data_IF_167734419935
#
_entry.id   IF_167734419935
#
_cell.length_a   1.000
_cell.length_b   1.000
_cell.length_c   1.000
_cell.angle_alpha   90.00
_cell.angle_beta   90.00
_cell.angle_gamma   90.00
#
_symmetry.space_group_name_H-M   'P 1'
#
loop_
_entity.id
_entity.type
_entity.pdbx_description
1 polymer ?
#
# COMPACT_ATOMS: atom_id res chain seq x y z
N UNK A 1 -3.17 -3.48 6.16
CA UNK A 1 -3.52 -4.10 4.92
C UNK A 1 -4.27 -4.57 4.28
N UNK A 2 -4.45 -5.15 3.15
CA UNK A 2 -5.89 -5.22 2.28
C UNK A 2 -6.27 -5.26 0.91
N UNK A 3 -6.80 -5.65 -0.53
CA UNK A 3 -7.24 -5.35 -1.03
C UNK A 3 -8.17 -4.39 -1.86
N UNK A 4 -7.55 -3.91 -2.98
CA UNK A 4 -8.89 -2.93 -3.49
C UNK A 4 -8.74 -3.11 -4.94
N UNK A 5 -10.01 -3.06 -5.53
CA UNK A 5 -10.49 -3.00 -7.09
C UNK A 5 -9.49 -2.35 -8.07
N UNK A 6 -9.10 -1.09 -7.88
CA UNK A 6 -8.78 -0.29 -9.08
C UNK A 6 -7.51 -0.62 -9.83
N UNK A 7 -6.53 -0.88 -8.83
CA UNK A 7 -5.32 -1.24 -10.28
C UNK A 7 -6.19 -2.33 -11.64
N UNK A 8 -6.36 -3.70 -10.95
CA UNK A 8 -6.57 -4.58 -12.07
C UNK A 8 -8.28 -4.55 -12.19
N UNK A 9 -8.83 -4.02 -11.99
CA UNK A 9 -10.47 -4.31 -12.01
C UNK A 9 -11.00 -3.09 -12.63
N UNK A 10 -10.37 -1.68 -12.42
CA UNK A 10 -10.42 -0.69 -13.03
C UNK A 10 -11.98 -0.38 -13.08
N UNK A 11 -12.76 0.57 -14.07
CA UNK A 11 -13.96 0.80 -13.78
C UNK A 11 -14.79 -0.33 -14.87
N UNK A 12 -14.81 -1.36 -14.81
CA UNK A 12 -15.08 -2.20 -15.47
C UNK A 12 -16.43 -2.92 -15.39
N UNK A 13 -17.61 -2.07 -16.18
CA UNK A 13 -19.11 -2.38 -15.42
C UNK A 13 -19.65 -2.81 -16.30
N UNK A 14 -19.97 -3.54 -17.01
CA UNK A 14 -20.20 -4.54 -18.38
C UNK A 14 -20.04 -6.06 -17.61
N UNK A 15 -21.45 -6.34 -16.57
CA UNK A 15 -21.25 -7.73 -16.04
C UNK A 15 -21.91 -8.93 -16.74
N UNK A 16 -22.38 -8.36 -18.01
CA UNK A 16 -22.94 -9.14 -19.17
C UNK A 16 -21.55 -9.81 -19.88
N UNK A 17 -21.18 -8.94 -20.04
CA UNK A 17 -19.52 -9.38 -20.89
C UNK A 17 -18.45 -10.29 -20.05
N UNK A 18 -18.81 -9.15 -19.41
CA UNK A 18 -17.17 -9.51 -17.88
C UNK A 18 -17.46 -10.41 -16.72
N UNK A 19 -18.54 -11.21 -16.51
CA UNK A 19 -19.34 -11.48 -15.25
C UNK A 19 -18.22 -11.80 -14.54
N UNK A 20 -16.81 -11.82 -14.48
CA UNK A 20 -15.91 -12.19 -14.05
C UNK A 20 -15.20 -11.30 -13.08
N UNK A 21 -15.05 -10.18 -13.95
CA UNK A 21 -14.37 -8.91 -13.76
C UNK A 21 -14.92 -7.56 -13.52
N UNK A 22 -16.44 -7.81 -13.70
CA UNK A 22 -17.12 -6.36 -13.34
C UNK A 22 -17.27 -6.12 -11.66
N UNK A 23 -17.04 -4.62 -11.63
CA UNK A 23 -17.18 -3.76 -10.09
C UNK A 23 -18.93 -4.63 -9.88
N UNK A 24 -18.92 -5.24 -9.10
CA UNK A 24 -19.90 -6.00 -8.77
C UNK A 24 -20.04 -6.91 -7.10
N UNK A 25 -21.26 -6.86 -6.76
CA UNK A 25 -20.92 -7.78 -5.30
C UNK A 25 -20.55 -9.26 -5.28
N UNK A 26 -20.66 -9.80 -6.64
CA UNK A 26 -20.10 -11.24 -6.45
C UNK A 26 -18.52 -11.36 -6.78
N UNK A 27 -17.97 -9.97 -7.60
CA UNK A 27 -16.15 -9.88 -7.16
C UNK A 27 -15.69 -10.00 -6.00
N UNK A 28 -16.20 -8.74 -5.28
CA UNK A 28 -15.72 -8.89 -3.88
C UNK A 28 -16.06 -9.58 -3.01
N UNK A 29 -17.18 -10.77 -2.63
CA UNK A 29 -17.53 -11.79 -2.40
C UNK A 29 -16.91 -12.88 -2.77
N UNK A 30 -16.53 -13.12 -4.14
CA UNK A 30 -15.63 -14.36 -4.32
C UNK A 30 -14.06 -13.91 -3.94
N UNK A 31 -13.51 -12.70 -4.06
CA UNK A 31 -12.43 -11.97 -3.21
C UNK A 31 -12.42 -12.34 -1.88
N UNK A 32 -13.07 -11.84 -1.03
CA UNK A 32 -13.40 -12.05 0.54
C UNK A 32 -13.43 -13.93 0.87
N UNK A 33 -13.73 -14.64 0.19
CA UNK A 33 -13.67 -15.94 0.07
C UNK A 33 -12.22 -16.28 -0.03
N UNK A 34 -11.71 -16.14 -1.67
CA UNK A 34 -10.33 -17.07 -1.75
C UNK A 34 -9.35 -16.15 -0.92
N UNK A 35 -9.81 -14.76 0.15
CA UNK A 35 -8.47 -14.15 0.73
C UNK A 35 -8.72 -14.89 2.14
N UNK A 36 -9.87 -15.59 2.32
CA UNK A 36 -10.34 -16.58 3.43
C UNK A 36 -9.77 -17.70 3.64
N UNK A 37 -9.88 -18.39 2.50
CA UNK A 37 -9.62 -19.42 2.28
C UNK A 37 -7.99 -19.48 2.15
N UNK A 38 -7.23 -18.75 1.39
CA UNK A 38 -6.06 -18.86 0.67
C UNK A 38 -5.15 -18.55 1.93
N UNK A 39 -5.37 -17.78 2.86
CA UNK A 39 -4.59 -17.34 4.13
C UNK A 39 -4.31 -15.66 4.27
N UNK A 40 -5.01 -15.08 3.31
CA UNK A 40 -4.16 -13.73 3.21
C UNK A 40 -5.18 -13.05 4.45
N UNK A 41 -6.03 -13.57 4.91
CA UNK A 41 -6.79 -12.78 6.35
C UNK A 41 -6.05 -12.87 7.38
N UNK A 42 -5.43 -14.64 7.38
CA UNK A 42 -3.98 -14.68 8.09
C UNK A 42 -3.28 -14.12 7.97
N UNK A 43 -2.60 -13.81 7.09
CA UNK A 43 -1.87 -13.02 6.34
C UNK A 43 -1.55 -11.86 7.40
N UNK A 44 -2.78 -11.09 7.27
CA UNK A 44 -3.29 -9.60 7.86
C UNK A 44 -3.01 -8.93 7.15
N UNK A 45 -3.76 -8.87 5.96
CA UNK A 45 -4.83 -8.63 4.45
C UNK A 45 -6.35 -8.79 4.95
N UNK A 46 -6.96 -7.46 5.97
CA UNK A 46 -8.08 -7.73 6.35
C UNK A 46 -8.99 -6.84 5.93
N UNK A 47 -8.56 -6.04 5.59
CA UNK A 47 -9.21 -4.87 4.19
C UNK A 47 -10.22 -5.16 2.80
N UNK A 48 -11.35 -5.04 2.21
CA UNK A 48 -11.83 -5.52 1.30
C UNK A 48 -12.27 -4.15 0.64
N UNK A 49 -12.02 -3.40 -0.18
CA UNK A 49 -12.23 -1.94 -0.42
C UNK A 49 -12.55 -2.00 -1.96
N UNK A 50 -13.92 -1.52 -2.28
CA UNK A 50 -14.49 -1.45 -3.63
C UNK A 50 -13.72 0.35 -3.84
N UNK A 51 -13.09 0.39 -4.92
CA UNK A 51 -12.66 1.61 -5.31
C UNK A 51 -13.62 2.39 -6.88
N UNK A 52 -13.56 3.26 -7.26
CA UNK A 52 -14.52 3.90 -8.19
C UNK A 52 -15.75 3.00 -9.14
N UNK A 53 -17.15 3.51 -9.97
CA UNK A 53 -17.56 2.63 -10.62
C UNK A 53 -18.50 2.21 -9.69
N UNK A 54 -18.43 2.29 -8.57
CA UNK A 54 -19.39 1.09 -7.69
C UNK A 54 -21.46 2.09 -7.90
N UNK A 55 -21.23 2.76 -7.90
CA UNK A 55 -22.64 4.00 -8.11
C UNK A 55 -23.41 3.57 -9.17
N UNK A 56 -24.89 4.17 -8.99
CA UNK A 56 -25.28 4.77 -10.18
C UNK A 56 -25.04 5.81 -10.71
N UNK A 57 -25.42 6.39 -11.54
CA UNK A 57 -25.04 7.76 -12.64
C UNK A 57 -25.91 8.88 -11.83
N UNK A 58 -27.32 8.71 -11.18
CA UNK A 58 -27.55 9.77 -10.19
C UNK A 58 -27.60 9.05 -8.70
N UNK A 59 -28.24 10.31 -7.80
CA UNK A 59 -28.39 10.06 -6.86
C UNK A 59 -29.94 9.83 -6.80
N UNK A 60 -30.36 9.24 -5.43
CA UNK A 60 -31.92 8.97 -5.19
C UNK A 60 -32.56 10.60 -5.07
N UNK A 61 -33.66 10.82 -4.79
CA UNK A 61 -34.55 11.90 -4.78
C UNK A 61 -34.47 12.42 -3.09
N UNK A 62 -33.65 11.83 -2.23
CA UNK A 62 -33.11 12.44 -0.68
C UNK A 62 -31.89 12.75 -1.12
N UNK A 63 -31.15 12.87 -2.54
CA UNK A 63 -29.57 13.15 -2.58
C UNK A 63 -28.57 12.14 -1.91
N UNK A 64 -29.08 11.12 -1.60
CA UNK A 64 -27.95 9.94 -1.42
C UNK A 64 -27.31 9.06 -2.90
N UNK A 65 -26.56 9.06 -2.32
CA UNK A 65 -25.51 7.86 -3.13
C UNK A 65 -25.95 6.76 -3.26
N UNK A 66 -26.38 6.12 -4.61
CA UNK A 66 -26.82 4.76 -4.87
C UNK A 66 -26.12 4.02 -5.28
N UNK A 67 -25.85 2.68 -4.46
CA UNK A 67 -24.87 1.75 -5.39
C UNK A 67 -26.13 0.98 -6.55
N UNK A 68 -25.13 0.86 -7.26
CA UNK A 68 -25.74 -0.11 -9.13
C UNK A 68 -26.71 -0.90 -8.58
N UNK A 69 -27.78 -1.04 -8.98
CA UNK A 69 -28.84 -1.72 -8.51
C UNK A 69 -28.59 -3.31 -9.24
N UNK A 70 -28.58 -3.23 -10.58
CA UNK A 70 -27.96 -3.93 -10.87
C UNK A 70 -26.48 -5.15 -10.67
N UNK A 71 -25.59 -4.44 -10.17
CA UNK A 71 -24.07 -5.13 -10.04
C UNK A 71 -23.99 -5.78 -8.44
N UNK A 72 -25.05 -4.51 -7.73
CA UNK A 72 -25.19 -4.36 -6.00
C UNK A 72 -26.53 -4.21 -5.75
N UNK A 73 -27.35 -5.90 -6.20
CA UNK A 73 -28.38 -5.63 -6.01
C UNK A 73 -28.93 -5.65 -4.12
N UNK A 74 -27.91 -6.51 -3.62
CA UNK A 74 -28.86 -6.39 -1.99
C UNK A 74 -28.13 -4.94 -1.21
N UNK A 75 -27.48 -4.24 -1.81
CA UNK A 75 -26.65 -2.45 -1.25
C UNK A 75 -25.62 -2.67 -0.71
N UNK A 76 -24.57 -1.61 0.01
CA UNK A 76 -23.20 -1.85 0.66
C UNK A 76 -23.66 -2.42 1.75
N UNK A 77 -24.81 -2.34 3.01
CA UNK A 77 -24.96 -2.94 4.10
C UNK A 77 -24.57 -4.25 3.97
N UNK A 78 -25.44 -5.03 2.74
CA UNK A 78 -25.09 -6.63 2.50
C UNK A 78 -23.35 -6.84 2.30
N UNK A 79 -22.70 -5.83 1.57
CA UNK A 79 -21.16 -6.52 1.45
C UNK A 79 -20.51 -6.17 3.07
N UNK A 80 -20.49 -5.43 3.77
CA UNK A 80 -20.45 -5.06 4.85
C UNK A 80 -20.75 -6.26 5.92
N UNK A 81 -21.94 -7.09 5.90
CA UNK A 81 -22.21 -7.64 7.06
C UNK A 81 -21.52 -8.97 6.28
N UNK A 82 -21.33 -9.38 4.74
CA UNK A 82 -20.85 -10.05 4.56
C UNK A 82 -19.34 -10.29 4.81
N UNK A 83 -18.76 -9.24 4.24
CA UNK A 83 -17.32 -9.05 5.39
C UNK A 83 -17.04 -9.19 6.39
N UNK A 84 -18.14 -8.53 7.08
CA UNK A 84 -17.64 -8.67 8.74
C UNK A 84 -17.98 -9.64 9.42
N UNK A 85 -18.84 -10.46 8.87
CA UNK A 85 -19.08 -12.20 9.42
C UNK A 85 -17.70 -12.90 9.07
N UNK A 86 -17.11 -12.35 8.01
CA UNK A 86 -16.48 -13.36 7.80
C UNK A 86 -14.80 -12.69 7.96
N UNK A 87 -14.49 -11.91 9.15
CA UNK A 87 -13.18 -11.04 10.17
C UNK A 87 -13.16 -10.04 8.81
N UNK A 88 -13.08 -9.60 8.21
CA UNK A 88 -13.02 -8.63 7.17
C UNK A 88 -13.33 -7.45 7.55
N UNK A 89 -13.09 -6.25 6.80
CA UNK A 89 -13.31 -4.89 7.29
C UNK A 89 -13.83 -4.28 5.48
N UNK A 90 -14.30 -3.33 5.27
CA UNK A 90 -15.51 -2.85 3.95
C UNK A 90 -14.68 -1.36 4.20
N UNK A 91 -14.14 -1.65 3.20
CA UNK A 91 -13.63 -0.24 2.56
C UNK A 91 -14.30 0.55 0.95
N UNK A 92 -14.61 1.43 1.31
CA UNK A 92 -15.15 1.92 -0.10
C UNK A 92 -14.56 3.44 -0.21
N UNK A 93 -14.89 3.80 -1.74
CA UNK A 93 -14.14 4.93 -2.53
C UNK A 93 -15.84 5.77 -2.37
N UNK A 94 -15.10 6.86 -2.84
CA UNK A 94 -15.46 8.62 -2.66
C UNK A 94 -14.39 9.59 -3.01
N UNK A 95 -15.24 10.63 -3.78
CA UNK A 95 -14.44 12.05 -4.37
C UNK A 95 -14.99 13.13 -3.64
N UNK A 96 -13.29 13.63 -3.36
CA UNK A 96 -14.40 14.93 -2.55
C UNK A 96 -15.04 15.94 -3.49
N UNK A 97 -14.50 16.02 -4.73
CA UNK A 97 -15.60 16.86 -5.58
C UNK A 97 -16.48 16.92 -6.27
N UNK A 98 -17.11 17.64 -7.44
CA UNK A 98 -18.53 17.02 -7.64
C UNK A 98 -19.19 15.36 -8.57
N UNK A 99 -17.67 15.17 -8.92
CA UNK A 99 -17.70 13.49 -9.24
C UNK A 99 -16.87 13.06 -9.14
N UNK A 100 -17.00 11.68 -9.14
CA UNK A 100 -15.45 10.38 -9.29
C UNK A 100 -14.16 11.11 -10.41
N UNK A 101 -13.74 10.72 -10.86
CA UNK A 101 -12.79 10.66 -11.90
C UNK A 101 -13.43 9.93 -12.49
N UNK A 102 -13.96 8.55 -12.37
CA UNK A 102 -14.78 8.31 -14.17
C UNK A 102 -16.74 8.93 -14.04
N UNK A 103 -16.84 9.84 -13.39
CA UNK A 103 -17.86 10.87 -13.70
C UNK A 103 -19.05 10.12 -13.02
N UNK A 104 -19.02 9.42 -11.62
CA UNK A 104 -19.78 9.28 -10.95
C UNK A 104 -20.16 10.56 -10.41
N UNK A 105 -21.53 10.50 -9.47
CA UNK A 105 -21.40 11.41 -8.39
C UNK A 105 -20.55 11.66 -7.09
N UNK A 106 -19.68 12.98 -7.16
CA UNK A 106 -19.06 12.58 -5.71
C UNK A 106 -19.46 13.42 -4.37
N UNK A 107 -18.94 14.01 -3.39
CA UNK A 107 -19.71 14.41 -1.99
C UNK A 107 -19.43 16.01 -1.85
N UNK A 108 -19.07 16.85 -3.07
CA UNK A 108 -19.41 18.15 -2.14
C UNK A 108 -20.34 18.33 -2.32
N UNK A 109 -20.90 18.80 -1.34
CA UNK A 109 -22.50 19.48 -0.91
C UNK A 109 -23.14 18.62 -0.64
N UNK A 110 -22.92 17.13 -0.24
CA UNK A 110 -23.69 16.00 0.29
C UNK A 110 -22.54 15.65 1.53
N UNK A 111 -21.68 16.04 2.14
CA UNK A 111 -20.31 15.47 2.81
C UNK A 111 -21.30 14.72 3.75
N UNK A 112 -22.14 15.57 4.61
CA UNK A 112 -22.64 14.86 5.62
C UNK A 112 -24.04 13.66 5.65
N UNK A 113 -24.55 13.86 4.29
CA UNK A 113 -25.72 12.79 4.13
C UNK A 113 -24.87 11.51 3.29
N UNK A 114 -23.61 11.64 3.15
CA UNK A 114 -22.92 10.95 2.44
C UNK A 114 -22.14 10.32 3.74
N UNK A 115 -21.74 10.85 4.31
CA UNK A 115 -21.13 9.97 5.65
C UNK A 115 -22.33 9.76 6.71
N UNK A 116 -23.03 10.03 6.80
CA UNK A 116 -24.27 9.05 7.38
C UNK A 116 -24.76 7.62 6.48
N UNK A 117 -24.78 7.92 5.15
CA UNK A 117 -24.56 6.46 4.35
C UNK A 117 -23.67 5.47 4.60
N UNK A 118 -21.95 5.96 4.86
CA UNK A 118 -20.94 5.44 5.19
C UNK A 118 -21.42 4.70 6.26
N UNK A 119 -21.90 5.29 7.21
CA UNK A 119 -22.21 4.64 8.70
C UNK A 119 -23.38 4.03 8.76
N UNK A 120 -24.59 4.03 7.95
CA UNK A 120 -25.67 3.01 7.95
C UNK A 120 -25.34 1.94 6.80
N UNK A 121 -24.17 1.85 6.15
CA UNK A 121 -24.24 0.38 5.72
C UNK A 121 -22.71 -0.16 6.49
N UNK A 122 -22.42 0.50 7.40
CA UNK A 122 -20.87 0.32 8.37
C UNK A 122 -19.76 -0.41 7.83
N UNK A 123 -19.31 1.02 6.79
CA UNK A 123 -17.92 0.84 6.26
C UNK A 123 -17.03 1.07 7.39
N UNK A 124 -15.92 1.19 6.90
CA UNK A 124 -14.71 0.80 8.25
C UNK A 124 -13.82 1.80 7.68
N UNK A 125 -13.31 2.06 6.15
CA UNK A 125 -12.69 2.94 5.58
C UNK A 125 -13.42 3.81 4.70
N UNK A 126 -12.44 5.03 4.68
CA UNK A 126 -13.06 5.22 2.96
C UNK A 126 -11.81 6.32 3.00
N UNK A 127 -11.70 5.86 0.89
CA UNK A 127 -10.90 6.50 0.47
C UNK A 127 -11.66 7.58 -0.32
N UNK A 128 -11.10 9.10 -0.10
CA UNK A 128 -11.53 10.31 -0.61
C UNK A 128 -10.30 10.65 -1.63
N UNK A 129 -10.93 10.79 -3.13
CA UNK A 129 -10.45 11.16 -3.80
C UNK A 129 -10.57 12.18 -4.07
N UNK A 130 -9.99 12.64 -5.21
CA UNK A 130 -9.89 14.77 -5.32
C UNK A 130 -10.17 15.24 -6.98
N UNK A 131 -10.83 14.17 -7.98
CA UNK A 131 -11.33 15.21 -8.97
C UNK A 131 -12.11 16.04 -8.99
N UNK A 132 -12.63 16.58 -10.14
CA UNK A 132 -13.71 17.68 -10.31
C UNK A 132 -13.81 18.65 -9.13
N UNK A 133 -13.03 19.29 -8.42
CA UNK A 133 -12.44 20.11 -7.43
C UNK A 133 -11.84 21.25 -7.72
N UNK A 134 -12.17 22.47 -6.93
CA UNK A 134 -10.65 23.11 -7.23
C UNK A 134 -9.88 23.21 -5.56
N UNK A 135 -8.43 22.77 -6.25
CA UNK A 135 -7.63 22.22 -5.72
C UNK A 135 -6.91 23.03 -4.37
N UNK A 136 -7.36 24.25 -4.34
CA UNK A 136 -7.24 25.31 -3.66
C UNK A 136 -8.05 25.03 -1.90
N UNK A 137 -9.36 24.65 -2.71
CA UNK A 137 -9.95 24.29 -1.19
C UNK A 137 -10.09 22.86 -0.53
N UNK A 138 -8.82 22.00 -0.78
CA UNK A 138 -8.88 20.83 -0.35
C UNK A 138 -8.57 20.76 0.89
N UNK A 139 -7.70 22.19 1.06
CA UNK A 139 -7.27 22.38 2.36
C UNK A 139 -8.05 22.78 3.74
N UNK A 140 -9.31 23.51 3.32
CA UNK A 140 -10.42 23.00 3.88
C UNK A 140 -11.35 21.53 3.93
N UNK A 141 -11.89 21.65 2.93
CA UNK A 141 -12.14 20.22 2.13
C UNK A 141 -11.75 18.94 2.95
N UNK A 142 -11.11 18.62 2.72
CA UNK A 142 -10.44 17.29 3.53
C UNK A 142 -10.52 17.54 4.90
N UNK A 143 -10.33 18.35 5.94
CA UNK A 143 -10.18 18.55 7.17
C UNK A 143 -12.07 18.21 7.42
N UNK A 144 -12.69 18.88 6.77
CA UNK A 144 -14.10 19.10 7.35
C UNK A 144 -14.58 17.74 7.08
N UNK A 145 -14.23 17.31 6.02
CA UNK A 145 -15.37 15.81 5.83
C UNK A 145 -14.45 14.96 6.94
N UNK A 146 -12.94 15.08 6.92
CA UNK A 146 -12.45 13.82 8.07
C UNK A 146 -13.19 14.25 9.75
N UNK A 147 -13.61 15.71 9.97
CA UNK A 147 -14.36 16.24 10.91
C UNK A 147 -15.54 15.43 11.26
N UNK A 148 -16.69 15.97 9.98
CA UNK A 148 -17.74 15.07 10.03
C UNK A 148 -17.70 13.38 10.12
N UNK A 149 -16.56 12.79 9.77
CA UNK A 149 -16.42 11.15 9.95
C UNK A 149 -16.25 11.17 11.29
N UNK A 150 -15.51 11.73 11.91
CA UNK A 150 -15.30 11.94 13.26
C UNK A 150 -16.67 12.22 14.12
N UNK A 151 -17.30 12.98 13.65
CA UNK A 151 -18.79 13.29 14.69
C UNK A 151 -19.70 12.11 14.21
N UNK A 152 -19.81 11.38 13.08
CA UNK A 152 -20.63 10.84 13.04
C UNK A 152 -20.60 9.35 14.04
N UNK A 153 -19.35 9.28 15.07
CA UNK A 153 -19.18 8.34 16.11
C UNK A 153 -18.56 6.82 15.12
N UNK A 154 -18.88 6.37 14.29
CA UNK A 154 -18.28 5.17 13.58
C UNK A 154 -16.96 5.71 13.24
N UNK A 155 -15.67 4.67 13.97
CA UNK A 155 -14.55 4.90 13.54
C UNK A 155 -14.04 4.23 11.84
N UNK A 156 -13.74 4.49 10.98
CA UNK A 156 -13.30 4.70 9.53
C UNK A 156 -11.86 5.56 9.21
N UNK A 157 -11.18 4.45 8.79
CA UNK A 157 -9.86 4.70 8.50
C UNK A 157 -9.96 5.74 7.35
N UNK A 158 -9.88 7.13 6.94
CA UNK A 158 -9.21 7.62 6.07
C UNK A 158 -8.17 8.02 5.93
N UNK A 159 -8.80 7.52 4.38
CA UNK A 159 -7.21 8.00 3.45
C UNK A 159 -7.82 9.16 2.01
N UNK A 160 -6.64 9.66 2.11
CA UNK A 160 -6.70 11.39 1.73
C UNK A 160 -5.95 10.86 0.28
N UNK A 161 -6.68 11.52 -1.03
CA UNK A 161 -5.83 11.30 -2.10
C UNK A 161 -4.69 12.80 -2.38
N UNK A 162 -5.40 14.01 -1.20
CA UNK A 162 -5.17 15.09 -0.92
C UNK A 162 -3.97 15.61 -1.63
N UNK A 163 -2.68 15.56 -0.74
CA UNK A 163 -1.67 15.56 -1.55
C UNK A 163 -1.05 15.08 -2.88
N UNK A 164 -1.50 14.15 -3.55
CA UNK A 164 -1.66 13.82 -4.82
C UNK A 164 -2.41 15.03 -5.93
N UNK A 165 -3.10 15.75 -5.79
CA UNK A 165 -3.74 16.84 -6.56
C UNK A 165 -2.84 18.40 -6.02
N UNK A 166 -2.16 18.43 -5.42
CA UNK A 166 -1.56 19.71 -4.88
C UNK A 166 0.04 19.52 -5.10
N UNK A 167 0.69 20.67 -5.79
CA UNK A 167 2.09 20.95 -6.14
C UNK A 167 2.79 21.21 -4.81
N UNK A 168 2.33 21.76 -3.67
CA UNK A 168 2.66 21.88 -2.64
C UNK A 168 2.16 21.51 -1.23
N UNK A 169 2.08 20.28 -1.01
CA UNK A 169 0.50 19.72 0.08
C UNK A 169 1.31 20.22 1.58
N UNK A 170 0.66 20.71 2.48
CA UNK A 170 0.68 21.02 3.68
C UNK A 170 0.82 19.67 5.00
N UNK A 171 2.04 18.43 4.91
CA UNK A 171 2.16 17.70 5.16
C UNK A 171 1.85 17.22 6.49
N UNK A 172 1.68 18.47 7.13
CA UNK A 172 1.67 18.64 8.38
C UNK A 172 0.20 18.79 8.93
N UNK A 173 -0.68 19.06 8.00
CA UNK A 173 -2.03 19.58 8.52
C UNK A 173 -3.12 17.79 7.72
N UNK A 174 -2.07 17.41 7.00
CA UNK A 174 -2.55 16.47 6.12
C UNK A 174 -2.43 14.98 6.84
N UNK A 175 -1.03 14.93 7.93
CA UNK A 175 -0.90 13.87 8.61
C UNK A 175 -2.08 14.30 9.95
N UNK A 176 -2.41 15.75 10.68
CA UNK A 176 -3.19 15.37 11.42
C UNK A 176 -4.98 15.17 11.13
N UNK A 177 -5.21 15.03 10.02
CA UNK A 177 -6.32 14.68 9.76
C UNK A 177 -6.78 13.76 8.95
N UNK A 178 -5.72 12.80 8.46
CA UNK A 178 -5.88 11.47 7.48
C UNK A 178 -4.79 10.52 7.94
N UNK A 179 -5.72 9.54 7.97
CA UNK A 179 -5.07 7.97 8.74
C UNK A 179 -3.60 7.50 7.43
N UNK A 180 -4.01 7.70 6.15
CA UNK A 180 -2.97 7.54 5.27
C UNK A 180 -3.49 8.69 3.90
N UNK A 181 -2.59 8.68 3.26
CA UNK A 181 -2.74 9.83 1.73
C UNK A 181 -1.68 9.29 0.70
N UNK A 182 -2.57 9.22 -0.36
CA UNK A 182 -1.69 9.18 -1.74
C UNK A 182 -0.50 10.57 -1.87
N UNK A 183 0.31 9.88 -2.25
CA UNK A 183 1.36 10.99 -2.10
C UNK A 183 1.71 11.73 -3.59
N UNK A 184 1.26 10.84 -4.89
CA UNK A 184 1.75 11.25 -6.05
C UNK A 184 1.40 9.71 -6.89
N UNK A 185 1.31 9.92 -8.31
CA UNK A 185 0.73 9.82 -9.33
C UNK A 185 0.11 8.00 -9.15
N UNK A 186 -1.46 7.76 -9.36
CA UNK A 186 -1.97 6.12 -10.02
C UNK A 186 -0.49 5.35 -10.48
N UNK A 187 -0.41 4.07 -9.58
CA UNK A 187 0.47 3.21 -10.17
C UNK A 187 -0.46 2.43 -11.72
N UNK A 188 0.79 2.33 -12.51
CA UNK A 188 -0.19 1.69 -13.63
C UNK A 188 0.65 -0.02 -13.51
N UNK A 189 0.33 -0.84 -14.44
CA UNK A 189 0.79 -2.38 -14.43
C UNK A 189 2.19 -2.71 -15.07
N UNK A 190 3.53 -1.91 -14.60
CA UNK A 190 4.64 -1.96 -15.35
C UNK A 190 5.43 -1.68 -14.48
N UNK A 191 6.82 -2.12 -14.82
CA UNK A 191 8.18 -1.31 -14.25
C UNK A 191 8.52 -0.19 -13.89
N UNK A 192 8.14 0.23 -15.29
CA UNK A 192 8.45 1.85 -15.61
C UNK A 192 7.28 3.02 -14.41
N UNK A 193 6.45 2.29 -14.30
CA UNK A 193 5.15 3.06 -13.77
C UNK A 193 5.82 3.23 -11.67
N UNK A 194 5.96 1.86 -11.61
CA UNK A 194 6.74 1.41 -10.04
C UNK A 194 7.88 2.12 -9.75
N UNK A 195 8.75 2.03 -10.75
CA UNK A 195 10.32 2.51 -10.91
C UNK A 195 10.56 4.43 -10.81
N UNK A 196 9.31 4.91 -11.47
CA UNK A 196 8.84 6.16 -11.07
C UNK A 196 8.03 6.91 -9.92
N UNK A 197 7.19 6.02 -9.32
CA UNK A 197 7.31 6.36 -8.10
C UNK A 197 8.18 5.74 -7.14
N UNK A 198 8.76 4.85 -6.74
CA UNK A 198 10.01 5.01 -5.85
C UNK A 198 11.15 6.08 -6.23
N UNK A 199 11.27 6.20 -7.44
CA UNK A 199 11.92 7.17 -7.49
C UNK A 199 11.36 8.77 -7.00
N UNK A 200 10.36 9.02 -6.96
CA UNK A 200 9.58 10.26 -6.47
C UNK A 200 9.46 10.30 -5.18
N UNK A 201 9.53 8.69 -4.62
CA UNK A 201 9.43 8.88 -2.67
C UNK A 201 10.91 9.23 -2.78
N UNK A 202 11.73 8.57 -2.97
CA UNK A 202 13.28 8.81 -2.68
C UNK A 202 13.45 10.23 -2.69
N UNK A 203 13.61 10.76 -4.09
CA UNK A 203 13.58 12.48 -4.13
C UNK A 203 13.11 13.38 -2.88
N UNK A 204 11.82 12.80 -2.46
CA UNK A 204 11.16 13.65 -1.95
C UNK A 204 11.13 13.63 -0.44
N UNK A 205 11.76 12.74 -0.35
CA UNK A 205 11.45 11.87 1.14
C UNK A 205 11.96 12.56 2.45
N UNK A 206 12.82 13.86 2.36
CA UNK A 206 12.82 14.78 3.29
C UNK A 206 11.98 16.06 3.90
N UNK A 207 10.31 15.78 2.39
CA UNK A 207 9.39 16.57 3.11
C UNK A 207 8.29 15.93 3.73
N UNK A 208 7.86 14.61 3.26
CA UNK A 208 7.13 14.01 4.23
C UNK A 208 7.52 12.90 4.87
N UNK A 209 8.37 12.20 4.80
CA UNK A 209 8.85 10.66 5.31
C UNK A 209 8.84 10.89 6.98
N UNK A 210 8.82 12.36 7.34
CA UNK A 210 8.74 12.53 8.89
C UNK A 210 7.69 12.06 9.56
N UNK A 211 6.45 12.32 8.50
CA UNK A 211 4.86 12.17 9.02
C UNK A 211 4.55 10.74 9.43
N UNK A 212 5.31 9.83 8.66
CA UNK A 212 4.69 8.75 8.64
C UNK A 212 4.98 7.71 9.99
N UNK A 213 4.22 7.27 11.03
CA UNK A 213 3.90 7.02 12.22
C UNK A 213 2.51 6.41 12.62
N UNK A 214 2.89 5.59 13.41
CA UNK A 214 1.07 4.72 13.98
C UNK A 214 0.35 5.29 13.70
N UNK A 215 -0.77 5.06 13.17
CA UNK A 215 -1.96 5.81 12.56
C UNK A 215 -1.96 6.79 11.26
N UNK A 216 -0.96 7.31 11.07
CA UNK A 216 -0.50 8.02 10.01
C UNK A 216 0.40 7.54 8.90
N UNK A 217 0.22 7.55 7.60
CA UNK A 217 1.14 6.77 6.37
C UNK A 217 1.16 7.85 4.95
N UNK A 218 1.87 7.68 4.57
CA UNK A 218 2.26 7.93 2.81
C UNK A 218 1.84 6.78 2.38
N UNK A 219 1.16 6.92 1.03
CA UNK A 219 0.65 5.97 0.52
C UNK A 219 0.81 6.36 -1.50
N UNK A 220 2.14 5.08 -1.44
CA UNK A 220 2.72 5.38 -2.62
C UNK A 220 1.96 3.69 -3.68
N UNK A 221 0.64 4.21 -3.35
CA UNK A 221 -0.36 3.53 -4.00
C UNK A 221 0.08 1.85 -4.29
N UNK A 222 -1.63 1.40 -4.79
CA UNK A 222 -1.30 -0.29 -5.04
C UNK A 222 -0.38 -1.32 -4.94
N UNK A 223 -0.28 -2.49 -4.48
CA UNK A 223 0.65 -3.77 -5.08
C UNK A 223 0.62 -4.08 -5.84
N UNK A 224 1.09 -4.32 -7.83
CA UNK A 224 1.10 -4.94 -8.59
C UNK A 224 1.37 -6.08 -8.82
N UNK A 225 1.50 -7.04 -7.31
CA UNK A 225 2.30 -8.28 -7.62
C UNK A 225 1.08 -9.34 -8.09
N UNK A 226 1.46 -10.17 -9.04
CA UNK A 226 0.59 -11.07 -8.83
C UNK A 226 -0.66 -10.39 -10.72
N UNK A 227 -0.32 -9.68 -11.11
CA UNK A 227 -0.59 -9.60 -12.62
C UNK A 227 -0.24 -9.62 -13.93
N UNK A 228 0.11 -8.46 -14.64
CA UNK A 228 0.86 -8.83 -15.93
C UNK A 228 1.94 -8.04 -16.34
N UNK A 229 2.18 -6.63 -15.69
CA UNK A 229 3.21 -6.01 -15.93
C UNK A 229 4.84 -6.23 -15.10
N UNK A 230 4.77 -6.85 -14.17
CA UNK A 230 5.72 -7.59 -12.90
C UNK A 230 6.41 -8.72 -13.44
N UNK A 231 7.99 -8.70 -13.95
CA UNK A 231 8.77 -10.10 -13.41
C UNK A 231 8.67 -10.24 -11.96
N UNK A 232 8.79 -11.75 -11.77
CA UNK A 232 9.24 -11.73 -10.23
C UNK A 232 10.05 -11.62 -9.42
N UNK A 233 11.37 -11.03 -9.92
CA UNK A 233 11.94 -10.19 -9.20
C UNK A 233 11.50 -8.91 -9.06
N UNK A 234 11.00 -8.24 -10.17
CA UNK A 234 9.98 -6.74 -9.88
C UNK A 234 9.06 -6.79 -8.78
N UNK A 235 8.24 -7.35 -8.67
CA UNK A 235 7.47 -8.40 -7.43
C UNK A 235 8.15 -8.25 -6.39
N UNK A 236 9.42 -8.73 -5.94
CA UNK A 236 10.28 -9.06 -5.00
C UNK A 236 10.48 -7.47 -4.44
N UNK A 237 10.75 -6.61 -5.89
CA UNK A 237 11.25 -5.13 -5.49
C UNK A 237 10.33 -4.60 -5.05
N UNK A 238 8.83 -4.43 -5.50
CA UNK A 238 7.96 -3.88 -4.80
C UNK A 238 7.72 -3.99 -3.48
N UNK A 239 7.30 -5.65 -3.08
CA UNK A 239 7.63 -5.66 -1.71
C UNK A 239 8.47 -5.46 -0.52
N UNK A 240 9.74 -5.18 -0.73
CA UNK A 240 10.86 -5.08 -0.49
C UNK A 240 11.10 -3.65 0.14
N UNK A 241 10.41 -2.75 -1.07
CA UNK A 241 10.47 -1.03 -0.62
C UNK A 241 9.28 -0.88 -0.07
N UNK A 242 8.05 -1.20 -0.55
CA UNK A 242 7.17 -0.82 -0.13
C UNK A 242 7.24 -1.30 1.58
N UNK A 243 7.77 -2.27 1.82
CA UNK A 243 7.91 -2.72 3.32
C UNK A 243 8.70 -1.64 4.12
N UNK A 244 9.87 -1.39 3.58
CA UNK A 244 10.90 -0.50 3.81
C UNK A 244 9.84 1.01 4.03
N UNK A 245 9.00 1.30 3.15
CA UNK A 245 8.16 2.62 2.98
C UNK A 245 7.28 2.58 4.32
N UNK A 246 7.30 1.47 5.10
CA UNK A 246 6.19 1.21 5.89
C UNK A 246 4.76 1.59 5.07
N UNK A 247 4.34 1.49 4.23
CA UNK A 247 3.12 1.69 3.04
C UNK A 247 2.10 0.96 2.98
N UNK A 248 0.76 1.14 2.84
CA UNK A 248 -0.19 0.43 3.16
C UNK A 248 0.00 -0.99 1.76
N UNK A 249 0.00 -2.17 2.33
CA UNK A 249 -0.04 -3.60 1.46
C UNK A 249 -1.47 -3.43 1.26
N UNK A 250 -1.65 -2.91 0.17
CA UNK A 250 -2.79 -2.87 -0.52
C UNK A 250 -3.39 -3.60 -1.87
N UNK A 251 -3.25 -4.71 -1.96
CA UNK A 251 -3.00 -5.83 -3.06
C UNK A 251 -4.28 -5.24 -4.32
N UNK A 252 -4.01 -5.92 -5.20
CA UNK A 252 -5.08 -5.02 -6.47
C UNK A 252 -5.17 -6.02 -7.65
N UNK A 253 -5.42 -7.48 -7.54
CA UNK A 253 -4.86 -9.07 -8.86
C UNK A 253 -6.33 -9.78 -8.35
N UNK A 254 -6.61 -10.55 -9.25
CA UNK A 254 -7.40 -11.39 -9.43
C UNK A 254 -7.34 -12.72 -8.38
N UNK A 255 -7.33 -13.32 -7.64
CA UNK A 255 -7.03 -13.98 -6.55
C UNK A 255 -7.12 -15.17 -7.03
N UNK A 256 -8.15 -15.45 -7.42
CA UNK A 256 -8.36 -16.65 -8.55
C UNK A 256 -7.35 -17.51 -9.24
N UNK A 257 -6.56 -16.43 -9.67
CA UNK A 257 -5.75 -16.80 -11.15
C UNK A 257 -4.64 -16.27 -10.93
N UNK A 258 -3.98 -15.90 -9.63
CA UNK A 258 -2.70 -15.79 -8.80
C UNK A 258 -2.04 -16.75 -9.17
N UNK A 259 -0.82 -16.37 -9.55
CA UNK A 259 0.09 -17.45 -10.12
C UNK A 259 1.09 -18.22 -7.91
N UNK A 260 1.44 -19.06 -7.92
CA UNK A 260 2.04 -19.69 -6.53
C UNK A 260 2.95 -18.80 -6.48
N UNK A 261 4.13 -18.38 -6.91
CA UNK A 261 5.35 -17.95 -6.85
C UNK A 261 4.89 -16.50 -6.89
N UNK A 262 4.00 -15.69 -7.45
CA UNK A 262 3.33 -14.24 -7.01
C UNK A 262 2.32 -14.28 -5.33
N UNK A 263 1.66 -15.32 -4.77
CA UNK A 263 1.34 -15.33 -3.79
C UNK A 263 2.40 -15.60 -2.57
N UNK A 264 3.44 -16.11 -2.66
CA UNK A 264 4.28 -16.51 -1.87
C UNK A 264 5.34 -15.13 -1.53
N UNK A 265 5.21 -14.30 -2.52
CA UNK A 265 5.52 -12.90 -2.49
C UNK A 265 4.69 -12.08 -0.98
N UNK A 266 3.22 -12.15 -2.19
CA UNK A 266 2.41 -11.52 -0.79
C UNK A 266 2.19 -12.16 0.71
N UNK A 267 2.58 -13.61 0.80
CA UNK A 267 1.99 -13.79 2.20
C UNK A 267 3.08 -14.28 2.81
N UNK A 268 4.36 -13.50 2.63
CA UNK A 268 5.95 -13.80 3.17
C UNK A 268 5.73 -13.04 4.70
N UNK A 269 5.56 -13.83 5.74
CA UNK A 269 5.48 -13.81 7.00
C UNK A 269 6.87 -12.60 7.53
N UNK A 270 7.88 -13.20 7.01
CA UNK A 270 8.98 -11.85 7.64
C UNK A 270 9.04 -11.27 6.81
N UNK A 271 8.28 -10.67 5.85
CA UNK A 271 8.27 -9.24 5.42
C UNK A 271 7.30 -8.46 5.55
N UNK A 272 6.05 -9.28 5.86
CA UNK A 272 5.09 -8.72 6.20
C UNK A 272 5.07 -7.98 7.36
N UNK A 273 6.10 -8.62 8.53
CA UNK A 273 6.55 -7.95 9.93
C UNK A 273 7.38 -6.77 9.92
N UNK A 274 8.35 -6.82 8.62
CA UNK A 274 8.79 -5.83 8.47
C UNK A 274 8.52 -4.40 8.04
N UNK A 275 7.16 -4.72 7.18
CA UNK A 275 6.08 -3.49 7.03
C UNK A 275 5.10 -3.25 8.42
N UNK A 276 4.48 -3.94 9.29
CA UNK A 276 3.98 -3.76 10.16
C UNK A 276 4.83 -4.07 11.74
N UNK A 277 6.20 -3.29 11.46
CA UNK A 277 6.92 -3.20 12.50
C UNK A 277 5.85 -2.19 13.56
N UNK A 278 6.10 -2.14 14.62
CA UNK A 278 5.68 -1.11 15.85
C UNK A 278 6.36 0.02 15.43
N UNK A 279 7.37 0.21 15.49
CA UNK A 279 8.15 1.58 15.15
C UNK A 279 7.38 2.10 14.45
N UNK A 280 6.37 1.80 13.26
CA UNK A 280 5.56 2.48 12.63
C UNK A 280 7.03 3.82 12.00
N UNK A 281 8.19 3.84 12.29
CA UNK A 281 8.74 4.45 11.06
C UNK A 281 9.61 3.95 9.80
N UNK A 282 8.70 5.01 8.64
CA UNK A 282 9.21 4.99 7.58
C UNK A 282 10.20 4.66 7.80
N UNK A 283 11.28 4.13 6.60
CA UNK A 283 12.85 3.78 5.94
C UNK A 283 12.79 4.82 4.84
N UNK A 284 14.09 4.89 4.27
CA UNK A 284 14.74 5.98 3.31
C UNK A 284 15.47 5.45 2.25
N UNK A 285 15.73 6.05 1.25
CA UNK A 285 16.96 5.54 0.23
C UNK A 285 17.65 6.67 0.81
N UNK A 286 18.88 5.46 1.46
CA UNK A 286 20.04 5.65 1.71
C UNK A 286 21.43 5.92 0.83
N UNK A 287 21.28 5.26 -0.38
CA UNK A 287 22.31 4.88 -1.16
C UNK A 287 21.74 4.86 -3.05
N UNK A 288 22.46 5.75 -3.92
CA UNK A 288 22.42 5.53 -4.68
C UNK A 288 23.30 5.98 -6.17
N UNK A 289 23.99 4.79 -6.61
CA UNK A 289 24.53 5.05 -7.68
C UNK A 289 25.10 3.34 -8.48
N UNK A 290 25.42 3.79 -9.69
CA UNK A 290 25.33 2.95 -10.50
C UNK A 290 24.33 2.20 -11.21
N UNK A 291 22.55 2.80 -10.61
CA UNK A 291 21.38 2.10 -11.44
C UNK A 291 21.29 1.23 -10.20
N UNK A 292 22.21 1.17 -9.01
CA UNK A 292 21.88 0.29 -7.70
C UNK A 292 21.15 1.24 -6.68
N UNK A 293 20.12 1.29 -6.04
CA UNK A 293 19.85 1.87 -4.62
C UNK A 293 19.89 0.77 -3.41
N UNK A 294 20.13 1.52 -2.43
CA UNK A 294 20.06 0.97 -1.01
C UNK A 294 19.13 1.57 -0.02
N UNK A 295 18.08 1.27 0.61
CA UNK A 295 16.77 1.27 1.17
C UNK A 295 17.16 0.71 2.39
N UNK A 296 16.72 1.49 3.21
CA UNK A 296 16.68 1.18 4.53
C UNK A 296 15.73 1.77 5.44
N UNK A 297 14.95 0.54 6.49
CA UNK A 297 13.97 0.97 7.49
C UNK A 297 14.80 0.30 8.60
N UNK A 298 14.70 1.13 10.02
CA UNK A 298 15.02 0.80 11.38
C UNK A 298 13.87 0.29 12.16
N UNK A 299 13.94 -0.87 12.80
CA UNK A 299 12.52 -1.17 13.48
C UNK A 299 12.79 -1.38 15.13
N UNK A 300 11.80 -1.89 15.52
CA UNK A 300 10.99 -1.78 17.02
C UNK A 300 12.19 -2.68 17.79
N UNK A 301 12.51 -3.52 17.45
CA UNK A 301 13.63 -4.42 18.25
C UNK A 301 15.24 -4.15 18.32
N UNK A 302 15.18 -2.63 17.51
CA UNK A 302 16.58 -2.26 16.95
C UNK A 302 17.46 -3.26 15.70
N UNK A 303 16.96 -4.13 15.08
CA UNK A 303 17.32 -4.37 14.00
C UNK A 303 16.93 -3.02 12.93
N UNK A 304 17.29 -3.57 11.46
CA UNK A 304 17.19 -2.75 9.95
C UNK A 304 16.67 -3.73 9.07
N UNK A 305 16.11 -3.44 8.42
CA UNK A 305 15.57 -3.79 7.22
C UNK A 305 16.43 -3.35 6.25
N UNK A 306 17.08 -4.25 5.42
CA UNK A 306 17.98 -3.25 4.36
C UNK A 306 17.32 -3.95 2.54
N UNK A 307 17.18 -3.38 1.38
CA UNK A 307 16.71 -3.99 0.48
C UNK A 307 17.92 -3.43 -0.82
N UNK A 308 18.77 -4.24 -1.32
CA UNK A 308 19.81 -3.68 -2.05
C UNK A 308 19.06 -3.89 -3.33
N UNK A 309 18.51 -3.08 -4.57
CA UNK A 309 18.05 -2.76 -5.60
C UNK A 309 18.74 -2.53 -6.38
N UNK A 310 18.72 -3.42 -7.86
CA UNK A 310 19.49 -3.19 -8.88
C UNK A 310 18.29 -2.79 -9.97
N UNK A 311 18.31 -1.76 -10.11
CA UNK A 311 17.28 -1.06 -11.34
C UNK A 311 17.66 -1.25 -12.75
N UNK A 312 18.96 -1.67 -12.95
CA UNK A 312 19.79 -2.18 -14.17
C UNK A 312 18.42 -2.82 -14.78
N UNK A 313 17.75 -2.71 -16.09
CA UNK A 313 17.60 -3.92 -16.80
C UNK A 313 18.08 -4.57 -17.80
N UNK A 314 19.67 -4.86 -18.51
CA UNK A 314 20.56 -5.49 -18.54
C UNK A 314 21.52 -6.21 -18.14
N UNK A 315 22.10 -7.15 -18.69
CA UNK A 315 23.57 -7.59 -18.31
C UNK A 315 23.15 -8.84 -17.45
N UNK A 316 23.85 -8.83 -16.26
CA UNK A 316 23.94 -9.79 -15.27
C UNK A 316 23.73 -9.99 -13.86
N UNK A 317 23.32 -10.62 -12.94
CA UNK A 317 24.11 -10.29 -11.52
C UNK A 317 24.95 -9.00 -11.18
N UNK A 318 24.74 -8.09 -10.70
CA UNK A 318 25.12 -6.96 -10.31
C UNK A 318 25.89 -7.59 -9.10
N UNK A 319 26.84 -7.06 -8.62
CA UNK A 319 27.86 -7.24 -7.07
C UNK A 319 28.05 -5.53 -6.31
N UNK A 320 27.13 -5.79 -5.32
CA UNK A 320 27.21 -4.71 -4.85
C UNK A 320 28.06 -4.74 -3.32
N UNK A 321 28.96 -3.69 -3.53
CA UNK A 321 29.95 -3.99 -1.91
C UNK A 321 29.99 -2.46 -1.54
N UNK A 322 29.38 -2.30 -0.28
CA UNK A 322 29.47 -1.25 0.64
C UNK A 322 29.64 -1.55 2.29
N UNK A 323 29.78 -0.38 2.62
CA UNK A 323 30.25 -0.44 4.39
C UNK A 323 28.73 -0.35 4.89
N UNK A 324 28.75 -0.57 6.42
CA UNK A 324 27.57 -0.17 7.42
C UNK A 324 27.35 1.37 7.12
N UNK A 325 28.35 2.15 6.96
CA UNK A 325 27.96 3.65 6.78
C UNK A 325 27.27 3.70 5.73
N UNK A 326 27.71 3.71 4.31
CA UNK A 326 27.02 3.58 3.29
C UNK A 326 25.27 2.69 3.44
N UNK A 327 25.27 1.91 4.13
CA UNK A 327 23.96 1.39 4.28
C UNK A 327 23.50 2.24 5.36
N UNK A 328 23.87 3.48 6.07
CA UNK A 328 23.54 3.92 7.44
C UNK A 328 23.14 3.41 8.39
N UNK A 329 23.78 2.77 8.70
CA UNK A 329 23.49 1.36 10.43
C UNK A 329 24.21 1.79 11.41
N UNK A 330 24.23 1.50 12.36
CA UNK A 330 25.27 1.45 13.19
C UNK A 330 26.81 0.54 13.02
N UNK A 331 27.95 0.84 13.65
CA UNK A 331 29.19 -0.13 13.26
C UNK A 331 29.05 -1.17 14.39
N UNK A 332 28.91 -2.00 14.04
CA UNK A 332 28.69 -3.42 15.09
C UNK A 332 28.66 -4.78 14.31
N UNK A 333 28.98 -6.10 14.85
CA UNK A 333 28.44 -6.82 14.49
C UNK A 333 26.62 -7.30 14.32
N UNK A 334 26.35 -8.14 13.17
CA UNK A 334 24.89 -8.39 12.99
C UNK A 334 25.15 -9.94 12.49
N UNK A 335 24.11 -10.29 13.31
CA UNK A 335 23.19 -11.61 12.09
C UNK A 335 22.53 -10.79 11.22
N UNK A 336 22.71 -11.41 9.82
CA UNK A 336 21.89 -11.31 8.75
C UNK A 336 21.02 -11.87 8.36
N UNK A 337 19.99 -12.12 7.57
CA UNK A 337 19.11 -12.90 7.09
C UNK A 337 18.14 -12.70 6.18
N UNK A 338 18.29 -13.69 4.78
CA UNK A 338 17.79 -13.13 3.51
C UNK A 338 16.38 -13.31 3.67
N UNK A 339 15.42 -12.31 3.73
CA UNK A 339 13.92 -12.17 3.86
C UNK A 339 12.79 -13.02 2.68
N UNK A 340 13.78 -13.29 1.55
CA UNK A 340 13.39 -14.21 0.79
C UNK A 340 13.80 -15.75 0.19
N UNK A 341 14.54 -15.69 1.55
CA UNK A 341 15.09 -17.37 1.95
C UNK A 341 16.19 -17.80 0.69
N UNK A 342 16.71 -17.18 0.37
CA UNK A 342 17.36 -17.51 -1.25
C UNK A 342 18.96 -17.90 -0.77
N UNK A 343 19.49 -17.18 0.14
CA UNK A 343 20.84 -16.98 1.34
C UNK A 343 20.51 -17.87 2.41
N UNK A 344 21.86 -18.50 3.19
CA UNK A 344 21.65 -18.75 4.20
C UNK A 344 22.05 -17.49 5.18
N UNK A 345 21.24 -17.48 6.62
CA UNK A 345 21.92 -16.57 7.34
C UNK A 345 23.55 -16.59 7.57
N UNK A 346 23.62 -15.21 7.93
CA UNK A 346 25.37 -15.06 8.29
C UNK A 346 25.81 -13.97 9.16
N UNK A 347 26.67 -13.90 9.72
CA UNK A 347 27.19 -12.89 10.36
C UNK A 347 28.00 -11.83 9.67
N UNK A 348 28.02 -10.66 9.88
CA UNK A 348 28.96 -9.72 9.41
C UNK A 348 29.12 -8.69 10.50
N UNK A 349 30.34 -8.88 10.42
CA UNK A 349 31.06 -8.02 11.52
C UNK A 349 31.30 -6.04 11.21
N UNK A 350 31.78 -5.26 11.90
CA UNK A 350 32.20 -4.29 11.47
C UNK A 350 32.98 -3.65 10.77
N UNK A 351 34.07 -4.69 10.50
CA UNK A 351 35.45 -4.63 9.84
C UNK A 351 35.09 -4.85 8.15
N UNK A 352 34.78 -4.23 7.29
CA UNK A 352 34.66 -4.91 5.95
C UNK A 352 33.59 -4.31 5.33
N UNK A 353 33.39 -4.58 4.27
CA UNK A 353 32.43 -4.42 3.42
C UNK A 353 31.44 -5.02 2.79
N UNK A 354 30.04 -5.05 3.03
CA UNK A 354 29.18 -5.98 3.00
C UNK A 354 28.60 -6.34 1.09
N UNK A 355 28.91 -7.89 1.03
CA UNK A 355 28.94 -7.78 -0.16
C UNK A 355 27.82 -8.77 -0.42
N UNK A 356 26.59 -8.41 -1.53
CA UNK A 356 25.74 -9.13 -2.23
C UNK A 356 25.61 -9.19 -3.72
N UNK A 357 24.98 -9.97 -4.57
CA UNK A 357 24.75 -10.11 -5.80
C UNK A 357 23.44 -9.94 -6.25
N UNK A 358 22.75 -8.63 -7.47
CA UNK A 358 21.27 -8.47 -7.15
C UNK A 358 20.94 -9.01 -9.05
N UNK A 359 20.30 -9.38 -8.93
CA UNK A 359 19.50 -9.86 -10.98
C UNK A 359 19.10 -8.41 -11.14
N UNK A 360 19.29 -8.59 -12.49
CA UNK A 360 18.39 -7.06 -13.16
C UNK A 360 16.94 -6.56 -12.69
N UNK A 361 17.04 -5.71 -12.15
CA UNK A 361 15.41 -5.40 -11.78
C UNK A 361 14.80 -6.17 -10.66
N UNK A 362 15.88 -6.58 -10.08
CA UNK A 362 15.30 -7.30 -8.70
C UNK A 362 15.88 -6.84 -7.57
N UNK A 363 15.48 -7.34 -6.16
CA UNK A 363 16.46 -7.02 -4.78
C UNK A 363 17.18 -8.29 -3.92
N UNK A 364 17.81 -7.94 -3.19
CA UNK A 364 18.19 -8.28 -2.18
C UNK A 364 17.69 -7.87 -0.59
N UNK A 365 17.01 -8.32 -0.10
CA UNK A 365 15.82 -7.74 1.01
C UNK A 365 16.74 -8.45 2.68
N UNK A 366 17.30 -8.00 3.24
CA UNK A 366 17.91 -8.23 4.71
C UNK A 366 17.41 -7.97 5.72
N UNK A 367 17.31 -8.63 7.14
CA UNK A 367 17.57 -7.97 8.28
C UNK A 367 18.38 -8.00 8.79
N UNK A 368 19.18 -7.09 9.21
CA UNK A 368 20.33 -6.66 10.41
C UNK A 368 19.95 -6.76 11.36
N UNK A 369 20.18 -8.17 12.34
CA UNK A 369 20.17 -8.37 13.74
C UNK A 369 21.07 -8.23 14.80
N UNK A 370 21.03 -6.46 15.22
CA UNK A 370 22.24 -6.56 16.18
C UNK A 370 22.69 -7.79 17.25
N UNK A 371 23.83 -8.20 17.30
CA UNK A 371 24.78 -9.03 17.76
C UNK A 371 25.06 -8.56 19.22
N UNK A 372 24.28 -9.01 20.34
CA UNK A 372 25.26 -7.83 21.48
C UNK A 372 26.54 -8.81 21.75
N UNK A 373 27.39 -7.97 22.61
CA UNK A 373 28.90 -8.38 22.46
C UNK A 373 29.48 -9.42 23.05
N UNK A 374 28.90 -10.44 23.42
CA UNK A 374 28.68 -11.54 24.27
C UNK A 374 29.05 -13.01 23.76
N UNK A 375 28.10 -12.89 21.99
CA UNK A 375 27.90 -13.86 20.88
C UNK A 375 29.10 -14.06 20.07
N UNK A 376 30.60 -13.82 20.48
CA UNK A 376 31.12 -13.94 19.54
C UNK A 376 32.10 -15.58 19.86
N UNK A 377 31.35 -16.33 19.50
CA UNK A 377 32.14 -17.67 19.06
C UNK A 377 33.27 -17.58 17.94
N UNK A 378 34.56 -17.38 19.03
CA UNK A 378 35.77 -17.69 18.13
C UNK A 378 35.85 -19.18 17.42
N UNK A 379 35.19 -19.17 16.24
CA UNK A 379 35.63 -20.72 15.71
C UNK A 379 37.07 -20.75 15.81
N UNK A 380 37.84 -21.21 15.40
CA UNK A 380 39.42 -21.49 15.57
C UNK A 380 39.29 -22.76 14.85
#
# INVERSE_FOLDING_TARGET
>A
MGWLTWQRFRCITDCEKYPDECISENLIKRMADIMLDEGYLEAGYNYVGIDDCWLEKQRDDNGRLVPDRNRFPNGMKAIADYLHKKGFKFALYQDYGNKTCMGYPGVLGHEATDIQSFVDWDVDYIKLDGCYVDTGKMDDGYPYFGKLMNESGRPMVYSCSWPAYQNKPNYASIANHCNLWRNWDDIQDSWSSLSRIMKWFAENQDDFAKYARPGQWNDPDMLLIGNFGLSLDQAKVQMAVWSILAAPLLMSVDLKTIRPEFKEVLLNRDIIAIDQDSLGRQGLRVWNKSNCEIWNRKLSDGSYAIAFVNKRDDGAPYAVKVSLDTMSIPKQAYEVQDLYKEEKPRSFGPGGDFETRINPSGVKFFKFIPKTSNEVKTDT
#
